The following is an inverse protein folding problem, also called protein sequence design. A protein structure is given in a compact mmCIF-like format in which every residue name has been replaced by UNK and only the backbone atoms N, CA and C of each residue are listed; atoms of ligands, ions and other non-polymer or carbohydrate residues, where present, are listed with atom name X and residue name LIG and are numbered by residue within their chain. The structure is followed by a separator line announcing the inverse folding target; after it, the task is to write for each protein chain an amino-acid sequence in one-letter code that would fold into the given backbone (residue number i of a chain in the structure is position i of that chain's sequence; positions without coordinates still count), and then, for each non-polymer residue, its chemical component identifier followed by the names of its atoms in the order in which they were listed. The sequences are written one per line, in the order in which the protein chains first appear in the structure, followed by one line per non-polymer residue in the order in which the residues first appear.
data_IF_246077675960
#
_entry.id   IF_246077675960
#
_cell.length_a   1.000
_cell.length_b   1.000
_cell.length_c   1.000
_cell.angle_alpha   90.00
_cell.angle_beta   90.00
_cell.angle_gamma   90.00
#
_symmetry.space_group_name_H-M   'P 1'
#
loop_
_entity.id
_entity.type
_entity.pdbx_description
1 polymer ?
#
# COMPACT_ATOMS: atom_id res chain seq x y z
N UNK A 1 -0.59 10.08 37.17
CA UNK A 1 -0.47 10.69 36.20
C UNK A 1 -1.04 10.36 35.01
N UNK A 2 -1.74 11.23 34.50
CA UNK A 2 -2.86 10.60 33.34
C UNK A 2 -2.32 9.90 31.97
N UNK A 3 -2.17 8.60 32.09
CA UNK A 3 -1.85 8.02 30.70
C UNK A 3 -2.87 8.42 29.64
N UNK A 4 -2.21 9.50 28.99
CA UNK A 4 -2.34 9.70 27.36
C UNK A 4 -2.60 8.48 26.57
N UNK A 5 -4.05 7.78 26.37
CA UNK A 5 -4.22 7.43 25.61
C UNK A 5 -3.47 7.39 23.99
N UNK A 6 -2.39 6.87 23.67
CA UNK A 6 -1.68 6.85 22.58
C UNK A 6 -2.47 6.18 21.39
N UNK A 7 -3.59 5.85 21.31
CA UNK A 7 -3.71 5.50 20.36
C UNK A 7 -3.78 5.91 18.84
N UNK A 8 -3.38 5.38 17.48
CA UNK A 8 -2.72 5.78 16.54
C UNK A 8 -3.38 7.05 16.06
N UNK A 9 -3.19 7.82 15.54
CA UNK A 9 -3.81 9.00 14.66
C UNK A 9 -4.66 8.61 14.24
N UNK A 10 -6.05 8.73 14.32
CA UNK A 10 -7.31 8.05 13.30
C UNK A 10 -6.95 8.82 11.67
N UNK A 11 -6.41 10.22 11.61
CA UNK A 11 -6.09 10.66 10.40
C UNK A 11 -5.05 10.54 10.53
N UNK A 12 -3.69 9.90 8.93
CA UNK A 12 -2.64 10.52 8.75
C UNK A 12 -2.28 11.39 8.06
N UNK A 13 -1.54 12.04 7.67
CA UNK A 13 -0.93 13.06 7.05
C UNK A 13 -0.56 12.23 5.42
N UNK A 14 -0.87 12.98 4.38
CA UNK A 14 -0.56 12.07 2.98
C UNK A 14 0.57 11.52 2.99
N UNK A 15 1.31 13.00 3.10
CA UNK A 15 2.68 12.53 2.89
C UNK A 15 3.65 11.91 3.59
N UNK A 16 2.54 11.23 4.68
CA UNK A 16 3.17 10.34 6.22
C UNK A 16 2.80 8.80 5.68
N UNK A 17 2.27 8.47 4.40
CA UNK A 17 1.84 7.25 4.23
C UNK A 17 3.02 6.87 2.96
N UNK A 18 3.57 6.11 3.62
CA UNK A 18 4.48 5.04 2.59
C UNK A 18 3.99 3.92 1.36
N UNK A 19 4.48 3.83 0.43
CA UNK A 19 4.04 3.41 -0.51
C UNK A 19 4.91 2.04 -0.87
N UNK A 20 4.89 0.40 -0.67
CA UNK A 20 5.41 -0.37 -0.97
C UNK A 20 5.09 -0.85 -2.40
N UNK A 21 6.12 -1.31 -3.23
CA UNK A 21 5.93 -2.25 -4.67
C UNK A 21 7.21 -3.36 -4.36
N UNK A 22 6.49 -4.33 -4.27
CA UNK A 22 7.58 -5.51 -4.33
C UNK A 22 7.00 -6.45 -5.46
N UNK A 23 8.61 -6.93 -6.38
CA UNK A 23 8.30 -7.72 -7.35
C UNK A 23 9.19 -8.66 -6.57
N UNK A 24 7.99 -10.04 -6.54
CA UNK A 24 8.85 -11.37 -6.40
C UNK A 24 10.17 -11.43 -7.04
N UNK A 25 11.43 -12.42 -6.44
CA UNK A 25 12.07 -12.95 -6.69
C UNK A 25 11.80 -14.67 -7.98
N UNK A 26 11.97 -14.22 -9.42
CA UNK A 26 12.05 -15.05 -10.44
C UNK A 26 12.11 -16.32 -10.01
N UNK A 27 13.01 -16.71 -9.19
CA UNK A 27 13.82 -18.03 -8.44
C UNK A 27 12.60 -18.41 -7.50
N UNK A 28 12.07 -17.77 -6.83
CA UNK A 28 10.87 -17.88 -6.17
C UNK A 28 9.92 -18.40 -6.66
N UNK A 29 9.40 -19.40 -6.44
CA UNK A 29 7.30 -20.42 -6.69
C UNK A 29 6.85 -19.19 -6.37
N UNK A 30 5.86 -19.31 -6.79
CA UNK A 30 4.48 -18.63 -6.27
C UNK A 30 4.29 -18.91 -4.40
N UNK A 31 3.68 -20.05 -4.33
CA UNK A 31 3.31 -21.11 -3.06
C UNK A 31 4.45 -20.53 -1.99
N UNK A 32 6.29 -20.79 -2.54
CA UNK A 32 7.15 -20.35 -1.73
C UNK A 32 7.19 -18.60 -1.15
N UNK A 33 6.52 -17.86 -1.91
CA UNK A 33 6.56 -16.47 -1.87
C UNK A 33 5.57 -16.19 -0.86
N UNK A 34 4.26 -16.76 -1.15
CA UNK A 34 3.16 -16.62 -0.41
C UNK A 34 3.57 -17.01 1.08
N UNK A 35 4.04 -18.23 1.48
CA UNK A 35 4.43 -18.77 2.64
C UNK A 35 5.22 -18.13 3.28
N UNK A 36 6.53 -17.21 2.63
CA UNK A 36 7.30 -16.15 3.32
C UNK A 36 6.80 -15.14 3.81
N UNK A 37 5.85 -14.56 2.98
CA UNK A 37 5.24 -13.13 2.74
C UNK A 37 4.29 -13.52 4.42
N UNK A 38 3.50 -14.56 4.66
CA UNK A 38 2.51 -14.84 5.82
C UNK A 38 3.54 -15.35 6.82
N UNK A 39 4.48 -16.03 6.99
CA UNK A 39 5.18 -16.32 8.17
C UNK A 39 6.05 -15.40 8.71
N UNK A 40 6.90 -14.67 7.75
CA UNK A 40 8.09 -14.26 7.73
C UNK A 40 7.65 -12.41 7.68
N UNK A 41 7.53 -11.81 6.31
CA UNK A 41 7.46 -10.05 6.17
C UNK A 41 6.60 -9.83 6.68
N UNK A 42 5.17 -10.10 6.86
CA UNK A 42 4.26 -9.33 7.05
C UNK A 42 4.07 -9.63 8.19
N UNK A 43 4.42 -10.23 9.63
CA UNK A 43 4.44 -10.11 10.88
C UNK A 43 6.28 -9.44 11.28
N UNK A 44 7.13 -9.72 10.70
CA UNK A 44 8.53 -8.91 10.75
C UNK A 44 8.03 -7.05 10.17
N UNK A 45 7.53 -6.80 9.26
CA UNK A 45 7.16 -5.73 9.20
C UNK A 45 6.59 -5.12 10.09
N UNK A 46 5.58 -5.73 10.86
CA UNK A 46 5.20 -4.97 12.19
C UNK A 46 5.44 -4.88 13.53
N UNK A 47 6.48 -6.33 13.45
CA UNK A 47 7.66 -6.46 15.02
C UNK A 47 8.80 -5.09 14.61
N UNK A 48 9.28 -5.10 13.65
CA UNK A 48 10.58 -4.51 13.25
C UNK A 48 10.35 -3.10 13.44
N UNK A 49 8.93 -2.94 12.76
CA UNK A 49 8.90 -1.03 12.34
C UNK A 49 8.14 -0.47 13.28
N UNK A 50 7.40 -1.02 14.15
CA UNK A 50 6.07 -0.51 15.66
C UNK A 50 6.95 0.31 16.89
N UNK A 51 8.18 0.45 17.04
CA UNK A 51 9.49 0.59 17.95
C UNK A 51 9.98 2.31 17.06
N UNK A 52 9.86 2.09 15.86
CA UNK A 52 9.96 3.08 15.59
C UNK A 52 9.38 3.85 14.51
N UNK A 53 8.14 3.87 14.73
CA UNK A 53 6.98 4.53 14.92
C UNK A 53 5.95 4.34 13.45
N UNK A 54 5.86 2.74 13.40
CA UNK A 54 4.89 2.67 11.78
C UNK A 54 3.74 2.41 13.03
N UNK A 55 2.35 3.02 12.32
CA UNK A 55 1.28 3.70 12.79
C UNK A 55 0.22 2.13 12.70
N UNK A 56 0.32 1.88 11.39
CA UNK A 56 -0.48 1.24 10.48
C UNK A 56 0.42 -0.03 9.68
N UNK A 57 0.14 -0.84 8.61
CA UNK A 57 0.24 -1.24 7.18
C UNK A 57 -0.80 -1.91 6.88
N UNK A 58 -1.08 -1.87 5.35
CA UNK A 58 -2.08 -2.78 4.94
C UNK A 58 -1.09 -3.06 3.49
N UNK A 59 -1.09 -4.24 4.07
CA UNK A 59 -0.66 -5.36 2.69
C UNK A 59 -1.40 -5.46 1.74
N UNK A 60 -0.81 -5.96 0.60
CA UNK A 60 -2.30 -6.40 -0.26
C UNK A 60 -1.39 -7.49 -1.48
N UNK A 61 -1.82 -8.35 -1.69
CA UNK A 61 -0.60 -9.44 -2.51
C UNK A 61 -1.26 -10.01 -3.74
N UNK A 62 -1.18 -9.03 -5.02
CA UNK A 62 -1.89 -9.21 -6.32
C UNK A 62 -1.32 -10.38 -7.16
N UNK A 63 0.16 -10.74 -6.76
CA UNK A 63 0.58 -12.24 -7.18
C UNK A 63 -0.83 -13.27 -6.98
N UNK A 64 -0.77 -14.14 -8.26
CA UNK A 64 -1.76 -15.65 -8.03
C UNK A 64 -2.86 -14.88 -7.94
N UNK A 65 -3.37 -13.45 -8.88
CA UNK A 65 -4.30 -13.05 -9.46
C UNK A 65 -4.93 -13.67 -10.32
N UNK A 66 -6.17 -14.08 -11.04
CA UNK A 66 -6.15 -14.25 -12.26
C UNK A 66 -5.93 -13.17 -13.22
N UNK A 67 -4.69 -13.69 -14.16
CA UNK A 67 -4.60 -12.62 -15.24
C UNK A 67 -3.95 -11.02 -14.82
N UNK A 68 -3.29 -11.43 -13.57
CA UNK A 68 -2.43 -10.08 -13.21
C UNK A 68 -0.91 -10.57 -14.00
N UNK A 69 -0.68 -9.86 -14.88
CA UNK A 69 0.57 -9.37 -15.99
C UNK A 69 1.93 -9.22 -14.88
N UNK A 70 3.13 -9.98 -15.40
CA UNK A 70 3.82 -10.07 -14.69
C UNK A 70 4.68 -8.58 -14.45
N UNK A 71 4.38 -7.25 -15.27
CA UNK A 71 5.04 -6.67 -15.17
C UNK A 71 4.00 -5.47 -13.82
N UNK A 72 3.71 -5.80 -13.21
CA UNK A 72 2.50 -5.51 -11.88
C UNK A 72 3.30 -5.87 -10.65
N UNK A 73 3.27 -5.03 -9.77
CA UNK A 73 3.99 -5.74 -8.19
C UNK A 73 3.31 -6.90 -8.00
N UNK A 74 3.88 -7.94 -7.37
CA UNK A 74 3.36 -9.09 -6.21
C UNK A 74 2.91 -8.72 -4.91
N UNK A 75 3.10 -7.93 -4.32
CA UNK A 75 3.16 -7.78 -3.26
C UNK A 75 2.82 -5.88 -3.03
N UNK A 76 1.67 -5.08 -2.99
CA UNK A 76 1.68 -3.76 -2.45
C UNK A 76 1.16 -3.21 -1.21
N UNK A 77 1.62 -2.04 -0.95
CA UNK A 77 1.47 -1.90 0.44
C UNK A 77 1.15 -0.41 1.00
N UNK A 78 0.51 0.24 1.58
CA UNK A 78 0.15 1.52 2.39
C UNK A 78 0.83 1.07 3.55
N UNK A 79 1.66 1.85 3.81
CA UNK A 79 2.37 1.90 5.41
C UNK A 79 2.06 3.70 6.10
N UNK A 80 1.99 3.52 7.72
CA UNK A 80 1.15 4.67 7.64
C UNK A 80 2.47 4.96 8.51
N UNK A 81 3.22 6.40 9.03
CA UNK A 81 4.10 6.47 9.82
C UNK A 81 3.16 7.35 10.35
N UNK A 82 3.46 8.18 11.70
CA UNK A 82 2.97 9.62 12.29
C UNK A 82 3.76 10.82 11.56
N UNK A 83 4.94 10.58 10.63
CA UNK A 83 5.65 11.53 10.09
C UNK A 83 6.67 11.08 9.38
N UNK A 84 6.77 12.28 8.58
CA UNK A 84 8.77 11.45 7.65
C UNK A 84 9.53 11.11 8.58
N UNK A 85 9.49 12.44 9.36
CA UNK A 85 10.64 12.74 10.18
C UNK A 85 10.98 11.61 11.42
N UNK A 86 9.47 11.05 11.75
CA UNK A 86 9.58 9.56 12.84
C UNK A 86 9.95 8.59 11.62
N UNK A 87 9.87 8.08 10.66
CA UNK A 87 10.47 6.76 9.81
C UNK A 87 11.57 7.24 9.78
N UNK A 88 12.38 8.42 9.16
CA UNK A 88 13.71 8.55 9.22
C UNK A 88 14.45 8.38 10.49
N UNK A 89 14.02 8.85 11.56
CA UNK A 89 14.81 8.47 13.13
C UNK A 89 14.76 6.94 13.76
N UNK A 90 13.60 6.63 13.02
CA UNK A 90 13.69 4.96 13.42
C UNK A 90 14.37 3.61 12.61
N UNK A 91 14.61 4.56 11.16
CA UNK A 91 15.50 3.92 10.10
C UNK A 91 16.98 3.83 10.74
N UNK A 92 17.07 4.41 11.59
CA UNK A 92 18.62 4.32 12.26
C UNK A 92 18.85 3.29 13.24
N UNK A 93 17.95 2.97 13.15
CA UNK A 93 17.57 1.33 14.67
C UNK A 93 18.40 0.13 13.50
N UNK A 94 18.98 -0.66 14.65
CA UNK A 94 19.69 -1.57 13.51
C UNK A 94 18.89 -2.18 13.50
N UNK A 95 17.59 -2.85 14.21
CA UNK A 95 16.60 -3.70 13.58
C UNK A 95 15.63 -3.37 12.29
N UNK A 96 15.68 -2.13 11.82
CA UNK A 96 14.85 -1.85 10.44
C UNK A 96 15.67 -1.69 9.69
N UNK A 97 16.90 -1.76 10.09
CA UNK A 97 17.99 -1.72 8.64
C UNK A 97 18.44 -2.95 8.45
N UNK A 98 18.66 -4.12 9.24
CA UNK A 98 18.53 -5.61 8.94
C UNK A 98 17.03 -6.27 8.42
N UNK A 99 15.99 -5.82 9.07
CA UNK A 99 14.67 -6.15 8.50
C UNK A 99 15.22 -5.75 6.63
N UNK A 100 15.23 -4.68 6.54
CA UNK A 100 15.36 -4.14 5.09
C UNK A 100 15.84 -4.97 4.19
N UNK A 101 17.55 -5.61 4.72
CA UNK A 101 18.36 -6.28 3.83
C UNK A 101 17.52 -7.72 3.52
N UNK A 102 17.16 -8.37 4.32
CA UNK A 102 16.38 -9.72 4.14
C UNK A 102 15.24 -9.16 3.04
N UNK A 103 15.03 -8.55 2.18
CA UNK A 103 13.88 -7.94 1.04
C UNK A 103 14.76 -8.87 0.36
N UNK A 104 16.01 -8.83 0.43
CA UNK A 104 16.98 -9.51 -0.73
C UNK A 104 16.47 -11.02 -1.41
N UNK A 105 16.45 -11.47 -0.10
CA UNK A 105 15.77 -12.77 -0.30
C UNK A 105 14.52 -13.42 -0.30
N UNK A 106 13.68 -12.26 -0.84
CA UNK A 106 12.60 -12.71 -1.68
C UNK A 106 11.87 -11.52 -2.78
N UNK A 107 12.44 -10.49 -2.44
CA UNK A 107 11.77 -9.31 -3.67
C UNK A 107 13.13 -8.84 -4.92
N UNK A 108 12.68 -8.63 -6.06
CA UNK A 108 13.79 -8.16 -6.58
C UNK A 108 14.47 -6.51 -6.53
N UNK A 109 15.38 -6.68 -5.68
CA UNK A 109 16.05 -5.36 -4.94
C UNK A 109 17.09 -4.52 -5.64
N UNK A 110 17.32 -5.52 -6.41
CA UNK A 110 18.41 -4.72 -7.91
C UNK A 110 17.56 -3.43 -8.77
N UNK A 111 18.32 -2.51 -9.01
CA UNK A 111 17.64 -1.55 -9.65
C UNK A 111 16.85 -0.85 -8.82
N UNK A 112 16.67 -0.95 -7.49
CA UNK A 112 15.25 -0.31 -7.34
C UNK A 112 14.42 -0.79 -7.34
N UNK A 113 13.70 -1.81 -8.45
CA UNK A 113 12.57 -2.89 -8.79
C UNK A 113 11.53 -2.77 -7.55
N UNK A 114 11.87 -3.50 -6.27
CA UNK A 114 11.07 -3.25 -5.14
C UNK A 114 11.67 -2.00 -4.33
N UNK A 115 11.00 -1.25 -3.59
CA UNK A 115 11.12 -0.20 -2.79
C UNK A 115 9.82 0.02 -2.34
N UNK A 116 9.65 1.50 -1.28
CA UNK A 116 8.63 1.77 -0.94
C UNK A 116 9.56 3.98 -0.82
N UNK A 117 8.47 4.23 -1.03
CA UNK A 117 8.95 6.04 -1.28
C UNK A 117 7.77 6.46 -0.45
N UNK A 118 8.00 7.69 -0.29
CA UNK A 118 6.68 8.93 0.26
C UNK A 118 6.27 9.32 -0.89
N UNK A 119 5.05 9.81 -0.57
CA UNK A 119 4.59 10.47 -2.11
C UNK A 119 4.43 11.47 -1.83
N UNK A 120 4.39 12.38 -3.27
CA UNK A 120 4.64 13.85 -2.87
C UNK A 120 3.40 14.12 -3.88
N UNK A 121 3.06 15.37 -3.24
CA UNK A 121 1.81 16.40 -3.94
C UNK A 121 1.84 16.15 -5.19
N UNK A 122 0.40 15.58 -5.70
CA UNK A 122 -0.07 15.60 -7.13
C UNK A 122 0.20 16.96 -8.08
N UNK A 123 0.81 17.30 -8.99
CA UNK A 123 1.03 18.74 -9.61
C UNK A 123 0.36 18.72 -10.92
N UNK A 124 -0.55 17.45 -11.41
CA UNK A 124 -0.77 17.49 -12.78
C UNK A 124 -0.13 16.50 -13.44
N UNK A 125 0.94 15.66 -13.38
CA UNK A 125 2.23 14.92 -14.26
C UNK A 125 2.21 13.64 -12.97
N UNK A 126 2.75 12.43 -13.71
CA UNK A 126 3.55 11.79 -12.80
C UNK A 126 5.53 11.66 -13.45
N UNK A 127 5.51 11.40 -12.19
CA UNK A 127 7.27 10.55 -12.80
C UNK A 127 7.20 9.39 -12.57
N UNK A 128 7.95 8.41 -13.33
CA UNK A 128 8.10 7.16 -12.85
C UNK A 128 8.50 6.43 -11.88
N UNK A 129 7.76 5.91 -11.28
CA UNK A 129 7.65 5.25 -9.84
C UNK A 129 7.65 6.10 -8.63
N UNK A 130 7.34 7.31 -8.74
CA UNK A 130 7.50 8.50 -8.34
C UNK A 130 5.91 8.33 -7.40
N UNK A 131 5.54 7.74 -5.93
CA UNK A 131 3.85 7.84 -6.04
C UNK A 131 3.67 9.15 -5.78
N UNK A 132 2.27 9.70 -5.56
CA UNK A 132 1.67 10.80 -5.48
C UNK A 132 0.21 10.83 -4.64
N UNK A 133 -0.22 11.69 -3.64
CA UNK A 133 -0.76 11.80 -3.27
C UNK A 133 -2.15 13.11 -3.91
N UNK A 134 -3.22 12.97 -3.93
CA UNK A 134 -4.66 13.99 -4.80
C UNK A 134 -5.15 14.91 -3.91
N UNK A 135 -5.01 14.65 -2.87
CA UNK A 135 -5.81 15.23 -1.46
C UNK A 135 -4.93 15.73 -0.28
N UNK A 136 -4.81 16.72 -0.10
CA UNK A 136 -3.90 17.45 1.19
C UNK A 136 -4.64 17.22 2.70
N UNK A 137 -5.49 16.65 2.93
CA UNK A 137 -6.28 16.59 4.27
C UNK A 137 -5.64 15.48 4.93
N UNK A 138 -5.42 14.91 6.27
CA UNK A 138 -5.27 14.17 6.55
C UNK A 138 -6.50 13.06 6.37
N UNK A 139 -6.53 11.89 6.59
CA UNK A 139 -7.39 10.66 6.01
C UNK A 139 -7.48 9.59 7.23
N UNK A 140 -8.38 9.13 7.18
CA UNK A 140 -8.37 7.88 8.18
C UNK A 140 -8.47 6.72 7.41
N UNK A 141 -7.77 6.52 6.78
CA UNK A 141 -7.95 5.19 5.92
C UNK A 141 -8.13 3.40 6.43
N UNK A 142 -7.87 3.66 7.96
CA UNK A 142 -8.33 2.06 8.92
C UNK A 142 -9.80 2.10 8.94
N UNK A 143 -10.34 3.41 8.55
CA UNK A 143 -11.81 3.18 8.66
C UNK A 143 -12.63 3.39 7.68
N UNK A 144 -12.62 4.02 6.23
CA UNK A 144 -12.91 4.40 5.34
C UNK A 144 -12.98 3.43 4.28
N UNK A 145 -14.18 3.18 3.41
CA UNK A 145 -14.24 2.73 2.22
C UNK A 145 -12.61 2.31 1.27
N UNK A 146 -11.57 1.99 1.51
CA UNK A 146 -10.82 1.33 0.73
C UNK A 146 -10.85 0.94 -0.40
N UNK A 147 -10.73 1.17 -1.50
CA UNK A 147 -10.25 0.60 -2.69
C UNK A 147 -9.06 0.23 -3.38
N UNK A 148 -8.83 -0.47 -4.24
CA UNK A 148 -7.33 -0.82 -4.57
C UNK A 148 -7.24 -1.62 -5.56
N UNK A 149 -6.41 -1.06 -7.23
CA UNK A 149 -6.00 -1.98 -8.69
C UNK A 149 -4.85 -1.52 -8.58
N UNK A 150 -4.61 -2.89 -9.49
CA UNK A 150 -3.18 -2.83 -9.44
C UNK A 150 -3.34 -3.01 -11.20
N UNK A 151 -2.83 -2.53 -12.02
CA UNK A 151 -2.99 -2.58 -13.63
C UNK A 151 -1.67 -2.36 -14.55
N UNK A 152 -1.82 -3.20 -15.44
CA UNK A 152 -0.72 -3.17 -16.05
C UNK A 152 -0.88 -2.22 -17.52
N UNK A 153 0.07 -1.84 -17.90
CA UNK A 153 0.21 -0.30 -18.82
C UNK A 153 0.13 -1.33 -20.37
N UNK A 154 -0.93 -0.99 -20.88
CA UNK A 154 -1.42 -1.60 -22.51
C UNK A 154 0.16 -1.86 -23.61
N UNK A 155 0.14 -2.64 -24.32
CA UNK A 155 1.39 -3.03 -25.16
C UNK A 155 1.29 -2.04 -25.77
N UNK A 156 0.48 -1.59 -26.53
CA UNK A 156 0.66 -0.68 -27.77
C UNK A 156 0.58 0.84 -26.76
N UNK A 157 0.92 1.33 -26.32
CA UNK A 157 0.75 2.89 -25.92
C UNK A 157 2.00 2.62 -24.69
N UNK A 158 2.71 3.98 -25.48
CA UNK A 158 4.56 4.16 -24.67
C UNK A 158 4.18 4.49 -23.39
N UNK A 159 5.25 4.09 -22.94
CA UNK A 159 5.23 4.71 -21.15
C UNK A 159 5.16 6.28 -20.93
N UNK A 160 4.83 6.95 -21.71
CA UNK A 160 4.90 8.38 -21.44
C UNK A 160 3.54 9.00 -21.69
N UNK A 161 3.19 8.22 -22.60
CA UNK A 161 1.64 8.26 -22.99
C UNK A 161 0.90 7.68 -21.92
N UNK A 162 1.19 6.55 -21.63
CA UNK A 162 0.51 5.86 -20.41
C UNK A 162 0.33 6.73 -19.15
N UNK A 163 1.18 7.46 -18.98
CA UNK A 163 1.82 7.85 -17.68
C UNK A 163 0.95 9.16 -17.67
N UNK A 164 0.82 9.74 -18.82
CA UNK A 164 0.27 10.94 -19.13
C UNK A 164 -0.98 10.98 -19.22
N UNK A 165 -1.71 9.54 -19.54
CA UNK A 165 -3.07 9.35 -19.47
C UNK A 165 -3.86 8.74 -18.38
N UNK A 166 -2.65 8.64 -17.11
CA UNK A 166 -3.26 8.37 -15.56
C UNK A 166 -3.44 9.57 -15.27
N UNK A 167 -2.12 10.50 -15.61
CA UNK A 167 -2.24 11.68 -14.46
C UNK A 167 -3.79 12.95 -15.15
N UNK A 168 -3.88 12.31 -16.32
CA UNK A 168 -5.16 13.10 -17.06
C UNK A 168 -6.50 12.51 -15.99
N UNK A 169 -6.37 10.97 -15.36
CA UNK A 169 -8.06 10.48 -14.78
C UNK A 169 -7.45 11.09 -13.35
N UNK A 170 -6.28 10.90 -12.85
CA UNK A 170 -6.27 11.11 -11.47
C UNK A 170 -6.58 12.91 -11.77
N UNK A 171 -6.61 14.05 -12.70
CA UNK A 171 -6.54 14.92 -12.44
C UNK A 171 -8.30 15.21 -12.16
N UNK A 172 -9.22 14.18 -13.28
CA UNK A 172 -10.86 14.29 -13.42
C UNK A 172 -10.98 13.80 -11.91
N UNK A 173 -10.94 12.81 -11.10
CA UNK A 173 -11.11 12.48 -10.03
C UNK A 173 -10.59 13.36 -8.91
N UNK A 174 -9.48 13.92 -8.82
CA UNK A 174 -9.56 15.36 -7.76
C UNK A 174 -10.45 16.33 -8.19
N UNK A 175 -10.98 16.67 -9.16
CA UNK A 175 -11.56 17.97 -9.44
C UNK A 175 -13.20 17.50 -9.54
N UNK A 176 -13.59 16.42 -9.71
CA UNK A 176 -15.03 15.96 -10.03
C UNK A 176 -16.16 14.98 -8.61
N UNK A 177 -14.98 14.52 -7.77
CA UNK A 177 -15.20 13.34 -6.73
C UNK A 177 -14.94 13.42 -5.37
N UNK A 178 -15.98 13.22 -4.55
CA UNK A 178 -15.32 13.65 -3.00
C UNK A 178 -15.06 12.34 -2.46
N UNK A 179 -13.51 12.44 -2.63
CA UNK A 179 -12.74 11.65 -1.72
C UNK A 179 -12.48 11.58 -0.64
N UNK A 180 -11.97 10.92 0.14
CA UNK A 180 -11.17 11.01 1.67
C UNK A 180 -10.18 11.44 1.29
N UNK A 181 -9.55 10.51 0.40
CA UNK A 181 -8.01 10.11 -0.10
C UNK A 181 -7.67 9.41 -1.42
N UNK A 182 -6.82 10.13 -1.73
CA UNK A 182 -6.20 9.01 -3.03
C UNK A 182 -4.92 9.06 -3.23
N UNK A 183 -3.91 7.67 -3.49
CA UNK A 183 -2.99 7.94 -3.39
C UNK A 183 -2.53 7.05 -4.98
N UNK A 184 -1.65 7.34 -5.83
CA UNK A 184 -1.57 6.50 -7.30
C UNK A 184 0.29 6.48 -7.49
N UNK A 185 0.68 5.55 -8.16
CA UNK A 185 2.27 5.28 -8.11
C UNK A 185 2.52 4.43 -9.35
N UNK A 186 3.07 5.44 -10.55
CA UNK A 186 3.05 4.92 -12.07
C UNK A 186 3.99 4.39 -12.79
N UNK A 187 4.40 3.31 -12.65
CA UNK A 187 5.80 2.82 -13.17
C UNK A 187 5.63 3.11 -14.83
N UNK A 188 6.40 2.48 -15.55
CA UNK A 188 6.80 2.79 -16.96
C UNK A 188 5.70 1.52 -17.30
N UNK A 189 5.96 0.42 -17.00
CA UNK A 189 4.83 -0.59 -17.46
C UNK A 189 3.75 -1.10 -16.36
N UNK A 190 3.19 -0.20 -15.37
CA UNK A 190 2.34 -0.50 -14.19
C UNK A 190 1.65 0.58 -13.39
N UNK A 191 0.00 1.03 -13.38
CA UNK A 191 -0.16 1.31 -11.93
C UNK A 191 -0.63 0.79 -10.77
N UNK A 192 -0.26 1.40 -9.60
CA UNK A 192 -1.08 0.96 -8.57
C UNK A 192 -1.68 2.11 -7.84
N UNK A 193 -3.15 1.88 -7.48
CA UNK A 193 -3.71 3.14 -7.13
C UNK A 193 -4.56 2.95 -5.64
N UNK A 194 -5.32 3.24 -5.13
CA UNK A 194 -5.67 3.68 -3.50
C UNK A 194 -6.50 4.69 -3.27
N UNK A 195 -7.78 4.59 -3.50
CA UNK A 195 -8.96 5.40 -3.19
C UNK A 195 -9.29 5.45 -1.45
N UNK A 196 -10.08 6.46 -1.15
CA UNK A 196 -10.63 6.16 -0.08
C UNK A 196 -11.65 7.26 0.00
N UNK A 197 -13.19 6.17 -0.29
CA UNK A 197 -14.21 6.88 -0.24
C UNK A 197 -14.98 7.17 1.06
N UNK A 198 -15.86 8.25 1.13
CA UNK A 198 -16.01 8.49 2.51
C UNK A 198 -16.56 7.85 3.12
N UNK A 199 -16.73 7.99 4.59
CA UNK A 199 -17.39 6.77 5.16
C UNK A 199 -19.32 7.17 5.14
N UNK A 200 -19.58 6.52 4.27
CA UNK A 200 -21.10 6.45 3.94
C UNK A 200 -21.89 5.88 5.86
N UNK A 201 -22.46 6.79 6.47
CA UNK A 201 -22.87 6.27 7.39
C UNK A 201 -24.00 5.59 7.44
N UNK A 202 -23.40 4.19 8.06
CA UNK A 202 -24.48 3.08 7.83
C UNK A 202 -23.80 2.20 7.19
N UNK A 203 -23.04 2.37 5.85
CA UNK A 203 -22.09 1.14 5.10
C UNK A 203 -21.63 0.23 5.90
N UNK A 204 -21.95 -1.21 5.85
CA UNK A 204 -20.78 -2.26 6.37
C UNK A 204 -20.03 -1.82 5.68
N UNK A 205 -18.54 -2.33 6.46
CA UNK A 205 -17.12 -2.40 6.01
C UNK A 205 -17.31 -3.77 4.76
N UNK A 206 -17.10 -2.89 3.95
CA UNK A 206 -16.76 -4.09 2.74
C UNK A 206 -17.35 -3.39 1.29
N UNK A 207 -17.57 -2.36 1.30
CA UNK A 207 -17.76 -1.19 -0.20
C UNK A 207 -17.53 -1.94 -1.63
N UNK A 208 -17.76 -3.27 -2.09
CA UNK A 208 -17.30 -3.79 -3.20
C UNK A 208 -17.71 -2.43 -4.12
N UNK A 209 -17.11 -1.08 -3.93
CA UNK A 209 -16.92 -0.50 -5.08
C UNK A 209 -16.05 -0.11 -6.38
N UNK A 210 -16.25 0.00 -7.25
CA UNK A 210 -15.74 -0.50 -8.29
C UNK A 210 -14.41 1.17 -8.18
N UNK A 211 -13.19 0.88 -8.78
CA UNK A 211 -12.54 2.89 -8.73
C UNK A 211 -12.72 3.23 -9.26
N UNK A 212 -12.71 4.75 -9.32
CA UNK A 212 -13.11 5.41 -9.89
C UNK A 212 -11.84 5.68 -10.95
N UNK A 213 -10.94 5.18 -11.69
CA UNK A 213 -10.14 5.33 -12.01
C UNK A 213 -10.80 3.89 -13.22
N UNK A 214 -11.87 3.26 -13.23
CA UNK A 214 -12.17 2.17 -13.59
C UNK A 214 -12.48 2.19 -15.05
N UNK A 215 -13.36 3.46 -15.84
CA UNK A 215 -13.28 4.21 -17.39
C UNK A 215 -12.02 4.14 -17.71
N UNK A 216 -11.36 4.75 -17.31
CA UNK A 216 -9.99 4.81 -17.65
C UNK A 216 -9.22 3.43 -17.98
N UNK A 217 -9.33 2.30 -17.03
CA UNK A 217 -8.96 1.34 -16.97
C UNK A 217 -9.56 0.32 -17.84
N UNK A 218 -10.77 0.67 -19.12
CA UNK A 218 -11.45 -0.12 -19.77
C UNK A 218 -10.52 -0.27 -20.72
N UNK A 219 -10.60 -2.03 -20.81
CA UNK A 219 -9.29 -2.77 -21.86
C UNK A 219 -7.68 -2.68 -21.66
N UNK A 220 -7.79 -2.32 -20.45
CA UNK A 220 -6.34 -2.54 -19.66
C UNK A 220 -6.35 -4.04 -19.00
N UNK A 221 -5.28 -4.45 -18.85
CA UNK A 221 -5.32 -6.19 -17.94
C UNK A 221 -5.17 -5.38 -16.32
N UNK A 222 -6.04 -4.79 -15.96
CA UNK A 222 -6.22 -4.58 -14.53
C UNK A 222 -7.28 -5.75 -13.13
N UNK A 223 -6.13 -5.65 -12.26
CA UNK A 223 -6.53 -6.69 -11.32
C UNK A 223 -7.21 -5.70 -10.32
N UNK A 224 -8.58 -6.21 -8.94
CA UNK A 224 -8.67 -5.18 -8.08
C UNK A 224 -8.62 -6.84 -6.96
N UNK A 225 -7.87 -5.80 -5.85
CA UNK A 225 -7.44 -6.34 -4.86
C UNK A 225 -8.89 -6.21 -3.95
N UNK A 226 -9.27 -7.22 -3.12
CA UNK A 226 -10.39 -7.03 -2.23
C UNK A 226 -10.13 -5.84 -1.30
N UNK A 227 -11.26 -5.33 -0.57
CA UNK A 227 -10.57 -4.03 0.68
C UNK A 227 -10.15 -4.57 1.70
N UNK A 228 -9.11 -4.00 2.43
CA UNK A 228 -8.21 -4.41 3.04
C UNK A 228 -9.48 -4.65 4.57
N UNK A 229 -9.17 -5.97 5.10
CA UNK A 229 -9.54 -6.61 6.11
C UNK A 229 -8.82 -5.57 7.73
N UNK A 230 -9.64 -5.37 8.94
CA UNK A 230 -9.04 -5.02 9.57
C UNK A 230 -8.67 -6.53 10.39
N UNK A 231 -6.94 -6.16 10.34
CA UNK A 231 -7.01 -7.39 11.34
C UNK A 231 -6.95 -6.55 12.63
N UNK A 232 -7.36 -6.92 13.98
CA UNK A 232 -7.32 -6.67 15.37
C UNK A 232 -5.58 -6.80 15.58
N UNK A 233 -4.53 -5.71 16.15
CA UNK A 233 -3.32 -6.29 16.75
C UNK A 233 -3.53 -7.41 17.41
N UNK A 234 -3.27 -8.47 17.42
CA UNK A 234 -2.93 -9.60 18.05
C UNK A 234 -1.51 -9.74 18.51
N UNK A 235 -1.24 -10.66 19.61
CA UNK A 235 -0.07 -10.53 20.40
C UNK A 235 1.06 -11.01 19.04
N UNK A 236 2.12 -10.84 19.11
CA UNK A 236 2.88 -11.14 17.78
C UNK A 236 2.60 -12.71 17.27
N UNK A 237 2.92 -13.74 18.18
CA UNK A 237 2.31 -15.21 17.71
C UNK A 237 0.95 -15.29 17.40
N UNK A 238 0.16 -14.48 16.77
CA UNK A 238 -1.20 -14.75 16.49
C UNK A 238 -0.87 -14.73 14.97
N UNK A 239 0.46 -13.50 14.37
CA UNK A 239 0.93 -13.06 13.10
C UNK A 239 1.59 -14.32 12.79
N UNK A 240 2.33 -15.08 13.10
CA UNK A 240 3.18 -15.85 12.89
C UNK A 240 2.47 -17.02 11.98
N UNK A 241 2.82 -17.38 10.96
CA UNK A 241 1.77 -18.44 9.92
C UNK A 241 0.30 -17.80 9.36
N UNK A 242 0.37 -16.15 9.34
CA UNK A 242 -0.95 -16.25 8.62
C UNK A 242 -1.12 -16.60 6.79
N UNK A 243 -2.30 -16.60 6.98
CA UNK A 243 -2.78 -17.57 5.48
C UNK A 243 -2.71 -16.76 4.09
N UNK A 244 -1.26 -16.36 4.01
CA UNK A 244 -1.76 -15.70 2.43
C UNK A 244 -1.57 -15.82 0.97
N UNK A 245 -3.50 -15.52 0.27
CA UNK A 245 -3.36 -15.79 -0.74
C UNK A 245 -3.59 -15.28 -1.58
N UNK A 246 -3.62 -15.74 -3.22
CA UNK A 246 -3.78 -14.22 -3.74
C UNK A 246 -4.63 -13.42 -3.52
N UNK A 247 -4.32 -12.49 -3.93
CA UNK A 247 -5.74 -11.51 -3.98
C UNK A 247 -5.93 -11.28 -2.39
N UNK A 248 -4.75 -11.98 -1.17
CA UNK A 248 -4.94 -11.34 0.37
C UNK A 248 -4.95 -9.78 0.39
N UNK A 249 -5.60 -9.06 1.10
CA UNK A 249 -5.38 -7.67 1.59
C UNK A 249 -5.75 -7.83 3.26
N UNK A 250 -4.99 -6.81 3.70
CA UNK A 250 -5.03 -6.35 5.41
C UNK A 250 -4.88 -5.42 5.45
N UNK A 251 -5.29 -4.88 6.26
CA UNK A 251 -5.16 -3.66 7.23
C UNK A 251 -4.90 -3.45 8.29
N UNK A 252 -3.35 -3.26 8.90
CA UNK A 252 -3.09 -3.82 10.19
C UNK A 252 -2.82 -2.77 10.55
N UNK A 253 -3.92 -2.59 12.08
CA UNK A 253 -3.57 -0.88 12.94
C UNK A 253 -2.82 -1.21 14.34
N UNK A 254 -2.35 -0.54 14.53
CA UNK A 254 -1.36 -1.06 15.72
C UNK A 254 -1.68 -0.06 16.97
N UNK A 255 -2.31 -0.47 18.22
CA UNK A 255 -2.28 0.33 19.41
C UNK A 255 -1.32 0.10 20.02
N UNK A 256 -0.83 0.54 20.53
CA UNK A 256 0.42 1.08 21.11
C UNK A 256 -0.31 0.88 22.90
N UNK A 257 0.37 -0.01 23.19
CA UNK A 257 0.01 -0.55 24.78
C UNK A 257 0.98 0.76 25.50
N UNK A 258 0.25 1.55 26.29
CA UNK A 258 0.96 2.40 27.30
C UNK A 258 2.22 1.42 27.96
N UNK A 259 3.27 1.47 27.64
CA UNK A 259 4.11 0.52 28.43
C UNK A 259 4.09 1.46 29.99
N UNK A 260 3.48 0.81 30.76
CA UNK A 260 3.27 1.43 32.24
C UNK A 260 4.59 1.48 33.13
#
# INVERSE_FOLDING_TARGET
MNGQDLAAPRAVAPDAVRVWRGFRLPALALDQFMNKLGTVFVPATVKMQIDAGLCAYAPTVPAGLPGKPDAVPDETAILFWASQSTYWNGFTRLAVRTYTLTHGGVYLTQDNQSRADFPVRFAGSLTADQPVYLFDQPADWMHGAVRHVVAARPAAVDPASFRASVAKALTEIRNGVPLDGAIACAGDDYLVYWELGPVAVGAAQGATGVPLLQPLLSGWNAAFAPAPTFLPIGLWDEWAGMDVRAGSSFNLQFEREARG
#
